data_IF_856105498810
#
_entry.id   IF_856105498810
#
_cell.length_a   1.000
_cell.length_b   1.000
_cell.length_c   1.000
_cell.angle_alpha   90.00
_cell.angle_beta   90.00
_cell.angle_gamma   90.00
#
_symmetry.space_group_name_H-M   'P 1'
#
loop_
_entity.id
_entity.type
_entity.pdbx_description
1 polymer ?
#
# COMPACT_ATOMS: atom_id res chain seq x y z
N UNK A 1 21.80 3.26 7.71
CA UNK A 1 20.50 3.58 6.97
C UNK A 1 19.05 2.53 7.04
N UNK A 2 18.61 2.55 8.46
CA UNK A 2 17.57 1.70 8.48
C UNK A 2 16.18 1.67 8.37
N UNK A 3 15.93 0.35 7.44
CA UNK A 3 14.11 0.04 6.56
C UNK A 3 13.93 -0.99 7.55
N UNK A 4 12.54 -0.28 8.08
CA UNK A 4 11.49 -0.88 9.02
C UNK A 4 10.50 -1.52 8.47
N UNK A 5 10.47 -2.68 7.68
CA UNK A 5 9.48 -3.70 6.94
C UNK A 5 8.66 -4.30 8.37
N UNK A 6 7.09 -3.39 8.38
CA UNK A 6 6.23 -4.06 9.23
C UNK A 6 5.04 -4.25 8.05
N UNK A 7 4.90 -5.92 8.50
CA UNK A 7 3.91 -6.88 7.38
C UNK A 7 2.77 -6.94 8.31
N UNK A 8 1.60 -6.32 7.79
CA UNK A 8 0.79 -6.15 8.21
C UNK A 8 -0.50 -6.96 7.00
N UNK A 9 -0.62 -8.55 7.68
CA UNK A 9 -1.24 -9.52 6.94
C UNK A 9 -2.97 -9.33 6.53
N UNK A 10 -3.78 -9.20 5.49
CA UNK A 10 -4.80 -9.04 5.28
C UNK A 10 -5.96 -9.31 6.29
N UNK A 11 -6.29 -10.95 6.40
CA UNK A 11 -7.24 -11.07 7.56
C UNK A 11 -6.88 -12.27 8.10
N UNK A 12 -6.22 -13.55 7.12
CA UNK A 12 -5.44 -14.16 7.59
C UNK A 12 -3.93 -14.48 6.99
N UNK A 13 -2.77 -14.97 7.66
CA UNK A 13 -1.20 -14.79 7.57
C UNK A 13 -1.28 -16.09 6.43
N UNK A 14 -0.82 -15.32 5.26
CA UNK A 14 -0.44 -16.73 4.39
C UNK A 14 1.07 -17.16 4.49
N UNK A 15 1.63 -18.04 5.19
CA UNK A 15 3.06 -18.52 5.85
C UNK A 15 3.76 -18.43 4.44
N UNK A 16 3.28 -19.39 3.49
CA UNK A 16 4.13 -19.26 2.16
C UNK A 16 4.36 -17.97 1.63
N UNK A 17 3.57 -16.97 1.61
CA UNK A 17 3.41 -16.01 0.93
C UNK A 17 4.83 -14.87 1.66
N UNK A 18 4.85 -14.99 3.05
CA UNK A 18 5.32 -14.19 3.28
C UNK A 18 6.81 -14.95 3.90
N UNK A 19 7.11 -16.14 3.36
CA UNK A 19 8.36 -16.95 3.28
C UNK A 19 8.94 -16.07 1.83
N UNK A 20 7.88 -15.85 1.05
CA UNK A 20 8.48 -15.56 -0.24
C UNK A 20 9.06 -14.16 -0.20
N UNK A 21 8.36 -13.41 0.72
CA UNK A 21 8.38 -11.59 0.67
C UNK A 21 10.27 -11.81 1.50
N UNK A 22 10.37 -12.63 2.63
CA UNK A 22 11.33 -12.71 3.54
C UNK A 22 12.59 -13.13 2.57
N UNK A 23 12.19 -14.46 1.74
CA UNK A 23 13.47 -14.60 0.20
C UNK A 23 13.47 -13.51 -0.19
N UNK A 24 12.65 -12.74 -0.55
CA UNK A 24 12.77 -11.52 -1.73
C UNK A 24 13.90 -10.19 -0.85
N UNK A 25 13.70 -10.39 0.55
CA UNK A 25 14.08 -9.12 1.19
C UNK A 25 15.42 -9.64 1.41
N UNK A 26 16.01 -10.80 1.93
CA UNK A 26 17.04 -11.32 2.02
C UNK A 26 18.04 -11.46 1.10
N UNK A 27 17.45 -11.80 -0.36
CA UNK A 27 18.25 -11.76 -1.53
C UNK A 27 18.73 -10.26 -2.08
N UNK A 28 18.29 -9.40 -1.48
CA UNK A 28 18.96 -8.06 -1.95
C UNK A 28 19.66 -7.64 -1.49
N UNK A 29 20.71 -8.63 -0.07
CA UNK A 29 21.69 -8.05 0.70
C UNK A 29 21.91 -7.15 1.39
N UNK A 30 20.74 -6.27 1.98
CA UNK A 30 20.53 -5.14 2.79
C UNK A 30 21.08 -5.45 4.25
N UNK A 31 22.21 -4.86 4.74
CA UNK A 31 22.14 -5.27 6.71
C UNK A 31 21.24 -4.79 7.38
N UNK A 32 20.87 -3.17 6.82
CA UNK A 32 20.26 -2.15 7.66
C UNK A 32 18.46 -2.75 7.71
N UNK A 33 18.11 -3.78 8.09
CA UNK A 33 16.25 -3.68 7.35
C UNK A 33 16.19 -4.71 8.50
N UNK A 34 15.29 -4.28 9.71
CA UNK A 34 14.51 -4.74 10.61
C UNK A 34 13.41 -4.95 10.06
N UNK A 35 12.49 -6.08 10.49
CA UNK A 35 11.22 -7.22 10.11
C UNK A 35 9.94 -7.17 11.13
N UNK A 36 9.39 -6.83 10.94
CA UNK A 36 7.80 -7.00 11.87
C UNK A 36 6.91 -7.62 11.13
N UNK A 37 6.00 -8.30 12.28
CA UNK A 37 4.93 -9.19 11.90
C UNK A 37 3.82 -8.30 12.60
N UNK A 38 2.56 -8.03 12.40
CA UNK A 38 1.13 -7.33 13.02
C UNK A 38 0.32 -8.05 12.70
N UNK A 39 0.50 -9.77 13.59
CA UNK A 39 -0.55 -10.66 13.50
C UNK A 39 -2.21 -10.67 13.79
N UNK A 40 -3.12 -10.27 13.05
CA UNK A 40 -3.54 -10.79 12.89
C UNK A 40 -5.14 -10.83 14.00
N UNK A 41 -5.86 -10.47 14.91
CA UNK A 41 -6.61 -10.31 16.44
C UNK A 41 -7.25 -11.81 16.45
N UNK A 42 -6.67 -12.43 17.22
CA UNK A 42 -6.76 -13.90 17.68
C UNK A 42 -5.81 -14.77 16.58
N UNK A 43 -5.02 -14.46 16.17
CA UNK A 43 -4.32 -15.78 15.48
C UNK A 43 -2.73 -15.50 16.37
N UNK A 44 -1.92 -16.53 16.82
CA UNK A 44 -0.63 -17.26 17.13
C UNK A 44 -0.52 -17.85 15.95
N UNK A 45 1.04 -17.76 15.89
CA UNK A 45 2.13 -18.61 15.17
C UNK A 45 1.89 -19.86 15.82
N UNK A 46 2.54 -21.34 15.36
CA UNK A 46 2.69 -22.47 15.53
C UNK A 46 4.49 -22.40 15.91
N UNK A 47 4.48 -23.45 16.92
CA UNK A 47 5.24 -23.75 17.38
C UNK A 47 6.46 -23.50 16.60
N UNK A 48 6.22 -24.38 15.22
CA UNK A 48 7.50 -24.17 13.60
C UNK A 48 7.53 -22.63 13.28
N UNK A 49 6.16 -22.30 13.43
CA UNK A 49 6.44 -20.80 12.90
C UNK A 49 7.42 -19.95 13.35
N UNK A 50 7.10 -20.26 14.97
CA UNK A 50 7.78 -19.07 16.00
C UNK A 50 9.63 -19.51 15.27
N UNK A 51 9.93 -20.37 15.30
CA UNK A 51 11.22 -20.77 15.67
C UNK A 51 11.98 -20.41 13.68
N UNK A 52 10.73 -20.60 13.05
CA UNK A 52 11.24 -20.27 11.80
C UNK A 52 11.17 -18.63 11.92
N UNK A 53 10.07 -17.46 12.07
CA UNK A 53 10.06 -16.33 12.39
C UNK A 53 11.61 -16.01 13.73
N UNK A 54 11.72 -16.49 14.51
CA UNK A 54 12.98 -16.27 15.17
C UNK A 54 14.25 -16.27 14.72
N UNK A 55 14.39 -17.37 13.11
CA UNK A 55 16.06 -17.78 12.47
C UNK A 55 15.56 -16.74 11.24
N UNK A 56 14.30 -15.70 11.14
CA UNK A 56 14.42 -14.90 10.38
C UNK A 56 14.70 -13.10 10.63
N UNK A 57 14.86 -13.37 12.41
CA UNK A 57 14.73 -12.34 13.04
C UNK A 57 13.46 -11.09 13.01
N UNK A 58 12.46 -11.86 12.80
CA UNK A 58 11.01 -11.30 12.73
C UNK A 58 10.44 -10.64 14.03
N UNK A 59 10.36 -10.04 14.25
CA UNK A 59 9.93 -9.36 15.68
C UNK A 59 8.60 -9.39 15.31
N UNK A 60 7.37 -9.58 16.62
CA UNK A 60 5.80 -9.89 16.19
C UNK A 60 5.45 -8.97 16.94
N UNK A 61 4.03 -8.67 16.93
CA UNK A 61 3.45 -7.07 16.91
C UNK A 61 3.63 -5.66 16.54
N UNK A 62 4.25 -4.82 17.69
CA UNK A 62 4.84 -3.63 16.87
C UNK A 62 6.43 -3.59 17.35
N UNK A 63 7.30 -3.22 16.72
CA UNK A 63 8.19 -2.99 16.63
C UNK A 63 8.81 -1.41 17.46
N UNK A 64 10.20 -1.96 17.62
CA UNK A 64 10.58 -0.31 18.48
C UNK A 64 11.52 -0.12 17.40
N UNK A 65 10.56 1.40 16.89
CA UNK A 65 11.71 1.88 15.76
C UNK A 65 12.22 3.15 16.52
N UNK A 66 13.74 2.90 16.47
CA UNK A 66 14.58 4.25 16.92
C UNK A 66 14.66 5.30 15.91
N UNK A 67 13.83 6.53 16.17
CA UNK A 67 13.78 7.91 15.38
C UNK A 67 15.03 8.51 14.79
N UNK A 68 15.21 8.85 13.46
CA UNK A 68 15.99 9.44 12.95
C UNK A 68 15.65 9.54 11.17
N UNK A 69 16.86 10.63 11.19
CA UNK A 69 16.50 11.38 9.70
C UNK A 69 16.50 10.28 8.93
N UNK A 70 17.27 8.80 8.52
CA UNK A 70 17.62 8.36 8.01
C UNK A 70 16.89 6.71 7.90
N UNK A 71 16.04 6.63 8.99
CA UNK A 71 14.96 5.51 9.43
C UNK A 71 14.17 5.59 8.81
N UNK A 72 13.31 4.14 7.99
CA UNK A 72 11.78 4.81 7.16
C UNK A 72 11.39 3.69 8.09
N UNK A 73 9.85 3.66 7.98
CA UNK A 73 8.82 2.96 8.00
C UNK A 73 8.58 2.79 6.39
N UNK A 74 8.25 1.28 5.78
CA UNK A 74 7.23 1.05 4.85
C UNK A 74 6.49 -0.02 5.38
N UNK A 75 5.46 0.14 5.29
CA UNK A 75 4.32 -1.78 5.60
C UNK A 75 4.13 -1.97 4.29
N UNK A 76 3.92 -3.56 4.32
CA UNK A 76 3.92 -4.30 3.25
C UNK A 76 2.84 -5.44 3.91
N UNK A 77 2.28 -6.09 3.05
CA UNK A 77 1.65 -7.47 3.45
C UNK A 77 2.58 -8.37 2.92
N UNK A 78 2.19 -9.73 3.19
CA UNK A 78 2.29 -11.05 3.16
C UNK A 78 2.76 -11.47 1.47
N UNK A 79 1.91 -10.87 0.71
CA UNK A 79 1.43 -10.94 -0.30
C UNK A 79 1.86 -10.01 -1.27
N UNK A 80 2.56 -8.73 -0.79
CA UNK A 80 3.34 -8.18 -1.52
C UNK A 80 4.81 -8.62 -1.95
N UNK A 81 5.08 -7.97 -3.21
CA UNK A 81 6.32 -8.43 -3.42
C UNK A 81 7.27 -7.52 -3.57
N UNK A 82 8.78 -7.89 -3.33
CA UNK A 82 10.19 -7.00 -4.01
C UNK A 82 10.48 -7.28 -4.61
N UNK A 83 10.92 -6.40 -5.21
CA UNK A 83 11.28 -5.81 -7.10
C UNK A 83 12.63 -6.03 -6.77
N UNK A 84 13.70 -6.71 -7.40
CA UNK A 84 15.37 -6.57 -7.39
C UNK A 84 16.20 -5.24 -7.41
N UNK A 85 16.48 -4.85 -6.40
CA UNK A 85 17.57 -3.77 -5.62
C UNK A 85 16.20 -2.61 -5.13
N UNK A 86 15.40 -3.09 -4.76
CA UNK A 86 14.18 -1.76 -4.75
C UNK A 86 14.71 -1.21 -3.06
N UNK A 87 15.66 -1.93 -2.02
CA UNK A 87 16.38 -1.55 -0.93
C UNK A 87 16.89 -0.26 -1.94
N UNK A 88 18.11 -0.71 -2.85
CA UNK A 88 19.31 0.28 -2.93
C UNK A 88 18.63 1.48 -3.06
N UNK A 89 17.45 1.49 -4.07
CA UNK A 89 16.99 2.65 -4.81
C UNK A 89 16.24 3.47 -3.68
N UNK A 90 15.67 2.84 -2.59
CA UNK A 90 15.41 3.43 -1.53
C UNK A 90 15.92 4.44 -0.74
N UNK A 91 17.29 3.44 -0.84
CA UNK A 91 18.66 3.91 -0.04
C UNK A 91 18.58 5.23 -0.32
N UNK A 92 19.22 5.46 -1.60
CA UNK A 92 20.09 6.75 -2.86
C UNK A 92 18.58 7.51 -2.32
N UNK A 93 17.76 7.57 -2.42
CA UNK A 93 16.41 8.81 -2.41
C UNK A 93 16.93 9.14 -1.24
N UNK A 94 16.79 8.52 0.17
CA UNK A 94 16.29 8.82 1.24
C UNK A 94 18.22 9.20 1.92
N UNK A 95 19.52 8.87 0.97
CA UNK A 95 20.10 10.10 1.29
C UNK A 95 20.10 11.25 1.25
N UNK A 96 19.20 11.42 -0.83
CA UNK A 96 19.49 12.86 -1.19
C UNK A 96 18.54 13.24 -0.49
N UNK A 97 17.26 13.20 -0.07
CA UNK A 97 16.04 13.68 0.79
C UNK A 97 15.97 13.25 2.09
N UNK A 98 16.84 12.69 3.26
CA UNK A 98 16.37 12.90 4.25
C UNK A 98 15.32 13.24 5.08
N UNK A 99 14.90 12.48 6.04
CA UNK A 99 13.11 12.96 6.98
C UNK A 99 12.40 13.69 5.72
N UNK A 100 12.06 12.87 4.32
CA UNK A 100 11.11 13.24 3.27
C UNK A 100 10.30 12.37 3.56
N UNK A 101 8.91 12.48 3.71
CA UNK A 101 7.91 11.25 3.39
C UNK A 101 8.30 10.68 1.25
N UNK A 102 8.24 9.73 1.19
CA UNK A 102 9.05 9.25 -0.24
C UNK A 102 7.41 8.35 -0.50
N UNK A 103 7.17 8.64 -1.79
CA UNK A 103 5.87 7.66 -2.18
C UNK A 103 6.15 6.42 -3.35
N UNK A 104 6.14 5.38 -3.17
CA UNK A 104 6.63 4.64 -4.16
C UNK A 104 5.62 4.11 -5.39
N UNK A 105 6.20 3.96 -6.52
CA UNK A 105 5.35 3.71 -7.64
C UNK A 105 5.51 2.21 -7.08
N UNK A 106 4.26 1.36 -8.28
CA UNK A 106 4.14 0.44 -7.35
C UNK A 106 3.26 -0.77 -8.97
N UNK A 107 3.80 -1.71 -9.14
CA UNK A 107 2.96 -2.84 -10.02
C UNK A 107 1.63 -3.40 -9.25
N UNK A 108 0.42 -3.66 -10.09
CA UNK A 108 -0.55 -4.48 -9.11
C UNK A 108 -0.67 -6.07 -9.16
N UNK A 109 0.00 -6.90 -8.20
CA UNK A 109 0.27 -8.05 -8.47
C UNK A 109 -0.74 -9.01 -8.61
N UNK A 110 -2.22 -8.15 -8.91
CA UNK A 110 -2.98 -8.94 -9.47
C UNK A 110 -3.32 -8.78 -10.69
N UNK A 111 -2.34 -8.10 -11.27
CA UNK A 111 -3.15 -8.24 -13.27
C UNK A 111 -1.27 -9.21 -13.52
N UNK A 112 -1.33 -9.44 -14.93
CA UNK A 112 -0.08 -9.62 -15.21
C UNK A 112 1.27 -8.81 -15.22
N UNK A 113 2.32 -9.36 -15.19
CA UNK A 113 3.44 -8.03 -15.13
C UNK A 113 3.68 -7.78 -16.75
N UNK A 114 4.18 -8.38 -17.15
CA UNK A 114 4.53 -7.89 -19.15
C UNK A 114 3.79 -6.75 -19.79
N UNK A 115 2.68 -6.60 -19.65
CA UNK A 115 1.70 -5.68 -20.38
C UNK A 115 1.89 -4.16 -19.02
N UNK A 116 1.74 -4.07 -17.48
CA UNK A 116 2.00 -3.14 -16.77
C UNK A 116 3.48 -2.89 -16.76
N UNK A 117 4.62 -3.48 -17.58
CA UNK A 117 5.74 -3.16 -17.55
C UNK A 117 6.03 -2.38 -19.06
N UNK A 118 5.45 -3.00 -19.48
CA UNK A 118 5.24 -2.32 -20.97
C UNK A 118 4.83 -1.08 -20.92
N UNK A 119 3.29 -0.88 -20.74
CA UNK A 119 2.54 0.47 -20.21
C UNK A 119 3.13 1.39 -19.76
N UNK A 120 4.03 1.18 -18.45
CA UNK A 120 5.22 1.51 -18.09
C UNK A 120 6.49 2.46 -18.84
N UNK A 121 6.63 1.81 -19.25
CA UNK A 121 7.89 2.18 -20.29
C UNK A 121 7.68 3.28 -21.05
N UNK A 122 6.49 2.67 -21.74
CA UNK A 122 6.00 3.68 -23.04
C UNK A 122 5.16 4.98 -22.69
N UNK A 123 5.00 5.10 -21.15
CA UNK A 123 4.57 6.10 -20.66
C UNK A 123 5.91 7.37 -19.91
N UNK A 124 6.76 6.92 -19.80
CA UNK A 124 7.92 7.06 -19.68
C UNK A 124 9.12 7.29 -20.95
N UNK A 125 8.59 6.91 -22.00
CA UNK A 125 9.38 7.14 -23.40
C UNK A 125 9.72 8.56 -23.49
N UNK A 126 9.69 9.65 -23.31
CA UNK A 126 9.96 10.88 -23.09
C UNK A 126 10.46 11.61 -22.22
N UNK A 127 11.36 10.79 -21.07
CA UNK A 127 11.93 11.03 -20.11
C UNK A 127 13.57 10.92 -20.35
N UNK A 128 14.23 11.15 -19.76
CA UNK A 128 15.72 11.50 -19.70
C UNK A 128 16.11 10.26 -19.96
N UNK A 129 15.73 9.42 -19.91
CA UNK A 129 16.33 7.94 -19.55
C UNK A 129 15.71 7.03 -21.06
N UNK A 130 15.21 8.14 -21.54
CA UNK A 130 14.84 7.14 -23.08
C UNK A 130 15.57 6.56 -23.83
N UNK A 131 16.83 6.72 -24.03
CA UNK A 131 18.48 6.23 -24.44
C UNK A 131 18.22 4.79 -23.82
N UNK A 132 18.37 4.81 -22.47
CA UNK A 132 18.60 3.83 -21.57
C UNK A 132 17.61 3.03 -21.81
N UNK A 133 16.01 3.44 -21.99
CA UNK A 133 14.72 2.89 -22.37
C UNK A 133 14.92 1.53 -23.41
N UNK A 134 15.60 2.48 -24.66
CA UNK A 134 15.50 2.08 -25.93
C UNK A 134 16.67 0.62 -25.89
N UNK A 135 17.47 1.05 -25.07
CA UNK A 135 18.96 -0.28 -24.83
C UNK A 135 18.11 -1.34 -24.20
N UNK A 136 17.44 -1.22 -23.07
CA UNK A 136 16.98 -2.36 -22.64
C UNK A 136 15.21 -2.79 -23.18
N UNK A 137 14.92 -2.35 -23.87
CA UNK A 137 13.31 -2.74 -24.49
C UNK A 137 14.28 -3.63 -25.80
N UNK A 138 15.11 -2.97 -26.49
CA UNK A 138 15.73 -4.05 -27.65
C UNK A 138 15.41 -5.79 -27.00
N UNK A 139 14.96 -6.26 -28.14
CA UNK A 139 14.37 -7.81 -28.12
C UNK A 139 14.61 -8.96 -27.43
N UNK A 140 15.77 -8.79 -26.62
CA UNK A 140 16.87 -9.71 -26.04
C UNK A 140 15.90 -10.53 -24.78
N UNK A 141 15.38 -9.34 -24.06
CA UNK A 141 14.67 -9.32 -22.73
C UNK A 141 13.34 -10.25 -22.61
N UNK A 142 13.65 -11.37 -22.75
CA UNK A 142 12.32 -12.62 -22.96
C UNK A 142 11.78 -12.87 -21.82
N UNK A 143 12.95 -12.93 -20.25
CA UNK A 143 12.54 -13.57 -19.29
C UNK A 143 11.39 -11.82 -18.11
N UNK A 144 10.59 -12.51 -17.57
CA UNK A 144 10.49 -11.44 -16.29
C UNK A 144 11.47 -10.79 -15.54
N UNK A 145 11.88 -11.29 -15.33
CA UNK A 145 13.29 -11.09 -14.33
C UNK A 145 14.23 -9.96 -14.82
N UNK A 146 14.42 -10.26 -15.95
CA UNK A 146 15.46 -9.45 -17.05
C UNK A 146 14.47 -8.03 -17.02
N UNK A 147 13.37 -8.09 -16.89
CA UNK A 147 12.46 -7.24 -17.38
C UNK A 147 12.01 -6.19 -15.96
N UNK A 148 12.09 -7.19 -14.79
CA UNK A 148 12.47 -6.37 -13.75
C UNK A 148 13.50 -5.71 -13.38
N UNK A 149 14.85 -6.41 -13.85
CA UNK A 149 16.33 -5.70 -13.44
C UNK A 149 16.28 -4.49 -14.14
N UNK A 150 15.51 -4.28 -15.40
CA UNK A 150 15.67 -3.33 -16.46
C UNK A 150 14.95 -2.28 -16.08
N UNK A 151 13.53 -2.66 -15.48
CA UNK A 151 12.95 -1.29 -14.69
C UNK A 151 13.95 -0.40 -13.19
N UNK A 152 14.70 -1.58 -12.87
CA UNK A 152 15.55 -1.08 -11.61
C UNK A 152 16.91 0.10 -12.10
N UNK A 153 17.13 -0.42 -13.45
CA UNK A 153 17.87 0.16 -13.87
C UNK A 153 17.81 1.96 -14.20
N UNK A 154 16.32 2.27 -14.62
CA UNK A 154 15.66 3.42 -14.69
C UNK A 154 15.62 3.71 -12.88
N UNK A 155 16.90 5.50 -13.05
CA UNK A 155 16.48 6.16 -12.00
C UNK A 155 16.14 7.38 -12.09
N UNK A 156 14.67 7.35 -11.74
CA UNK A 156 13.78 8.82 -11.74
C UNK A 156 12.55 9.20 -10.89
N UNK A 157 13.15 10.50 -10.17
CA UNK A 157 12.21 10.65 -9.24
C UNK A 157 11.97 12.63 -9.36
N UNK A 158 10.75 12.44 -8.63
CA UNK A 158 10.54 13.46 -8.74
C UNK A 158 9.99 14.37 -7.26
N UNK A 159 10.23 15.60 -6.88
CA UNK A 159 10.00 16.01 -5.98
C UNK A 159 8.70 16.85 -6.43
N UNK A 160 7.33 16.92 -5.20
CA UNK A 160 6.04 17.10 -5.45
C UNK A 160 6.06 18.28 -4.16
N UNK A 161 5.45 19.31 -4.48
CA UNK A 161 5.05 20.44 -3.21
C UNK A 161 3.52 20.66 -2.90
N UNK A 162 2.67 20.52 -3.96
CA UNK A 162 1.76 20.34 -4.10
C UNK A 162 0.79 18.85 -3.42
N UNK A 163 0.69 18.87 -2.20
CA UNK A 163 -0.11 17.70 -1.84
C UNK A 163 -1.70 17.29 -2.01
N UNK A 164 -2.19 18.30 -2.14
CA UNK A 164 -3.62 18.24 -2.14
C UNK A 164 -4.57 18.51 -3.25
N UNK A 165 -4.11 17.65 -4.30
CA UNK A 165 -4.72 16.95 -5.15
C UNK A 165 -5.17 15.57 -5.35
N UNK A 166 -6.46 15.43 -5.47
CA UNK A 166 -7.14 13.95 -5.09
C UNK A 166 -6.63 12.95 -6.20
N UNK A 167 -5.92 13.17 -7.21
CA UNK A 167 -4.98 12.34 -7.97
C UNK A 167 -3.95 11.58 -6.98
N UNK A 168 -3.32 12.57 -5.97
CA UNK A 168 -2.14 12.29 -5.26
C UNK A 168 -2.49 11.54 -4.08
N UNK A 169 -3.78 12.23 -3.61
CA UNK A 169 -4.11 11.60 -2.22
C UNK A 169 -4.56 9.87 -2.11
N UNK A 170 -5.23 9.84 -3.61
CA UNK A 170 -5.58 8.29 -3.98
C UNK A 170 -4.39 7.48 -3.93
N UNK A 171 -2.75 7.83 -3.91
CA UNK A 171 -1.54 6.89 -3.74
C UNK A 171 -1.29 7.18 -2.89
N UNK A 172 -1.73 8.04 -1.66
CA UNK A 172 -0.78 8.45 -0.33
C UNK A 172 -1.08 7.91 0.60
N UNK A 173 -2.51 7.82 0.74
CA UNK A 173 -3.15 8.30 1.97
C UNK A 173 -3.32 6.37 2.60
N UNK A 174 -2.75 5.72 1.24
CA UNK A 174 -2.58 4.04 1.34
C UNK A 174 -1.59 3.72 2.29
N UNK A 175 -2.11 2.96 3.25
CA UNK A 175 -0.82 2.55 4.51
C UNK A 175 -0.01 2.19 3.67
N UNK A 176 0.25 0.86 2.62
CA UNK A 176 1.23 0.42 1.78
C UNK A 176 2.03 1.87 0.49
N UNK A 177 3.22 0.94 -0.12
CA UNK A 177 4.02 2.09 -0.54
C UNK A 177 4.22 3.18 -0.78
N UNK A 178 4.27 3.60 0.65
CA UNK A 178 4.85 4.62 1.49
C UNK A 178 6.08 4.50 2.57
N UNK A 179 7.44 4.99 2.17
CA UNK A 179 8.26 5.00 3.26
C UNK A 179 8.21 6.44 4.01
N UNK A 180 7.89 5.73 5.29
CA UNK A 180 7.69 7.41 6.59
C UNK A 180 8.61 7.15 7.22
N UNK A 181 9.36 8.66 7.33
CA UNK A 181 10.25 9.05 8.12
C UNK A 181 10.14 8.54 9.71
N UNK A 182 11.13 7.93 10.33
CA UNK A 182 10.59 7.57 11.15
C UNK A 182 10.24 8.79 12.55
N UNK A 183 11.06 9.98 12.48
CA UNK A 183 11.08 11.02 13.60
C UNK A 183 9.52 11.91 13.52
N UNK A 184 9.15 11.18 12.22
CA UNK A 184 7.66 11.83 12.15
C UNK A 184 6.51 10.50 12.66
N UNK A 185 6.54 9.54 13.08
CA UNK A 185 5.98 8.10 13.78
C UNK A 185 5.35 8.65 14.68
N UNK A 186 4.12 8.96 15.34
CA UNK A 186 3.47 8.83 16.36
C UNK A 186 3.82 7.52 16.90
N UNK A 187 4.69 7.43 18.27
CA UNK A 187 4.16 6.15 18.89
C UNK A 187 3.00 5.34 20.00
N UNK A 188 1.71 6.18 19.55
CA UNK A 188 0.31 5.94 20.38
C UNK A 188 -0.24 5.10 19.20
N UNK A 189 0.01 5.71 17.74
CA UNK A 189 -0.97 4.97 16.75
C UNK A 189 -0.57 3.98 16.15
N UNK A 190 -1.37 2.93 15.53
CA UNK A 190 -1.09 2.14 14.98
C UNK A 190 -0.47 2.06 13.46
N UNK A 191 0.70 1.54 13.68
CA UNK A 191 1.96 1.22 12.63
C UNK A 191 1.36 1.48 10.58
N UNK A 192 0.07 0.77 10.38
CA UNK A 192 -0.57 0.84 9.43
C UNK A 192 -1.73 0.92 9.50
N UNK A 193 -1.82 2.43 9.73
CA UNK A 193 -3.45 3.30 9.96
C UNK A 193 -2.82 4.89 8.63
N UNK A 194 -3.93 4.96 8.69
CA UNK A 194 -4.83 6.22 8.56
C UNK A 194 -4.53 7.31 9.48
N UNK A 195 -4.36 7.15 10.28
CA UNK A 195 -4.14 8.36 11.09
C UNK A 195 -2.45 8.42 11.68
N UNK A 196 -1.56 7.07 10.78
CA UNK A 196 -0.41 7.62 11.22
C UNK A 196 0.37 8.11 10.08
N UNK A 197 -0.50 7.76 8.92
CA UNK A 197 0.01 8.51 7.45
C UNK A 197 -0.49 10.16 7.44
N UNK A 198 -2.13 10.32 7.55
CA UNK A 198 -1.89 11.42 7.33
C UNK A 198 -1.25 12.88 8.08
N UNK A 199 -1.47 12.73 9.19
CA UNK A 199 -0.83 14.18 9.99
C UNK A 199 0.68 14.18 8.93
N UNK A 200 1.47 13.01 8.89
CA UNK A 200 2.55 13.02 8.32
C UNK A 200 2.58 14.12 7.00
N UNK A 201 1.67 13.38 6.17
CA UNK A 201 1.05 13.90 4.83
C UNK A 201 0.90 15.47 4.71
N UNK A 202 0.17 15.82 5.93
CA UNK A 202 -0.41 17.30 5.80
C UNK A 202 0.65 18.45 6.27
N UNK A 203 1.43 17.69 7.44
CA UNK A 203 2.98 18.39 7.52
C UNK A 203 4.16 18.60 7.00
N UNK A 204 4.00 17.46 5.52
CA UNK A 204 4.99 17.43 4.29
C UNK A 204 4.96 18.74 3.98
N UNK A 205 5.86 19.34 3.12
CA UNK A 205 6.02 20.49 2.55
C UNK A 205 6.25 20.42 1.05
N UNK A 206 7.01 18.83 1.14
CA UNK A 206 7.24 18.00 -0.52
C UNK A 206 7.36 16.64 -0.23
N UNK A 207 6.98 15.88 -1.05
CA UNK A 207 6.88 14.70 -0.84
C UNK A 207 7.68 13.73 -2.12
N UNK A 208 8.77 13.41 -1.77
CA UNK A 208 9.39 12.74 -3.00
C UNK A 208 8.71 11.05 -3.49
N UNK A 209 8.41 11.54 -5.19
CA UNK A 209 8.22 10.52 -5.89
C UNK A 209 9.06 9.32 -6.50
N UNK A 210 8.74 8.71 -6.24
CA UNK A 210 10.04 7.35 -6.80
C UNK A 210 9.17 6.75 -7.84
N UNK A 211 9.07 7.15 -8.94
CA UNK A 211 8.44 6.82 -10.32
C UNK A 211 8.84 5.16 -10.82
N UNK A 212 9.50 4.61 -10.51
CA UNK A 212 10.01 3.81 -11.12
C UNK A 212 9.43 2.63 -9.50
N UNK A 213 8.50 1.47 -10.42
CA UNK A 213 8.01 0.26 -9.33
C UNK A 213 9.30 -0.37 -8.76
N UNK A 214 9.50 -0.35 -7.03
CA UNK A 214 10.04 -1.46 -6.36
C UNK A 214 9.31 -1.96 -5.46
N UNK A 215 8.03 -2.33 -5.91
CA UNK A 215 7.19 -3.33 -5.11
C UNK A 215 5.94 -3.65 -5.97
N UNK A 216 5.43 -4.98 -5.96
CA UNK A 216 4.14 -5.25 -6.72
C UNK A 216 3.20 -5.70 -5.65
N UNK A 217 1.98 -4.70 -5.64
CA UNK A 217 1.00 -4.47 -4.22
C UNK A 217 -0.38 -5.36 -4.78
N UNK A 218 -1.02 -5.76 -3.80
CA UNK A 218 -2.38 -6.38 -4.06
C UNK A 218 -3.07 -5.18 -3.43
N UNK A 219 -4.39 -4.33 -4.06
CA UNK A 219 -5.22 -3.07 -3.88
C UNK A 219 -5.28 -3.28 -1.77
N UNK A 220 -4.79 -2.35 -1.40
CA UNK A 220 -5.49 -2.76 0.27
C UNK A 220 -7.06 -2.85 -0.24
N UNK A 221 -7.64 -2.09 -0.35
CA UNK A 221 -9.53 -1.51 -0.66
C UNK A 221 -9.76 -2.66 -1.10
N UNK A 222 -9.26 -3.74 -1.92
CA UNK A 222 -9.41 -4.58 -2.76
C UNK A 222 -9.29 -6.16 -1.87
N UNK A 223 -8.21 -6.06 -0.63
CA UNK A 223 -8.15 -7.33 -0.08
C UNK A 223 -8.47 -7.14 1.18
N UNK A 224 -8.56 -5.79 1.83
CA UNK A 224 -9.06 -5.79 3.53
C UNK A 224 -10.37 -4.43 3.35
N UNK A 225 -11.62 -4.68 2.47
CA UNK A 225 -12.00 -3.53 2.25
C UNK A 225 -12.69 -3.26 3.95
N UNK A 226 -13.04 -4.21 4.64
CA UNK A 226 -13.85 -3.29 5.87
C UNK A 226 -12.98 -2.54 7.06
N UNK A 227 -11.84 -3.28 6.78
CA UNK A 227 -10.94 -2.38 7.56
C UNK A 227 -10.27 -0.79 7.11
N UNK A 228 -10.15 -1.18 5.73
CA UNK A 228 -10.47 0.05 4.84
C UNK A 228 -10.85 0.88 5.27
N UNK A 229 -12.35 0.65 5.00
CA UNK A 229 -13.68 1.39 5.24
C UNK A 229 -14.01 2.21 6.54
N UNK A 230 -13.61 1.24 8.11
CA UNK A 230 -13.48 1.81 8.86
C UNK A 230 -12.27 2.88 9.22
N UNK A 231 -11.19 2.40 8.83
CA UNK A 231 -10.36 3.87 9.14
C UNK A 231 -10.69 5.30 8.06
N UNK A 232 -11.25 4.85 7.27
CA UNK A 232 -11.67 6.55 6.49
C UNK A 232 -12.97 6.49 7.21
N UNK A 233 -13.55 5.74 7.89
CA UNK A 233 -15.18 6.20 8.47
C UNK A 233 -13.93 7.38 9.92
N UNK A 234 -13.27 6.56 10.43
CA UNK A 234 -12.70 7.39 11.61
C UNK A 234 -11.93 8.55 11.57
N UNK A 235 -11.38 9.47 10.04
CA UNK A 235 -11.20 10.34 10.25
C UNK A 235 -11.79 11.69 10.42
N UNK A 236 -11.71 12.02 11.89
CA UNK A 236 -11.86 13.55 12.38
C UNK A 236 -11.76 14.36 11.61
N UNK A 237 -13.29 15.03 10.56
CA UNK A 237 -13.10 16.16 9.43
C UNK A 237 -12.76 17.04 10.12
N UNK A 238 -13.11 17.85 11.33
CA UNK A 238 -12.88 19.02 11.46
C UNK A 238 -11.27 19.47 12.40
N UNK A 239 -10.80 18.49 12.43
CA UNK A 239 -9.86 19.19 13.25
C UNK A 239 -8.33 18.85 12.13
N UNK A 240 -8.56 18.97 10.78
CA UNK A 240 -8.21 18.81 9.37
C UNK A 240 -7.33 20.27 9.34
N UNK A 241 -5.94 20.20 8.83
CA UNK A 241 -5.68 21.49 8.03
C UNK A 241 -6.34 22.06 7.13
N UNK A 242 -6.73 23.38 7.04
CA UNK A 242 -6.91 24.34 6.37
C UNK A 242 -7.34 23.87 4.50
N UNK A 243 -8.17 23.68 4.22
CA UNK A 243 -8.61 23.09 2.50
C UNK A 243 -8.58 21.58 2.86
N UNK A 244 -8.30 20.76 3.68
CA UNK A 244 -8.18 19.22 3.73
C UNK A 244 -9.52 18.73 4.00
N UNK A 245 -10.15 19.58 4.65
CA UNK A 245 -11.97 18.97 4.87
C UNK A 245 -12.51 18.40 3.79
N UNK A 246 -12.81 19.02 2.92
CA UNK A 246 -13.64 19.05 0.84
C UNK A 246 -12.84 17.96 0.54
N UNK A 247 -11.21 17.68 0.45
CA UNK A 247 -10.67 16.92 -0.38
C UNK A 247 -10.56 15.61 -0.01
N UNK A 248 -10.55 15.48 1.42
CA UNK A 248 -10.63 14.26 2.40
C UNK A 248 -12.05 13.34 2.04
N UNK A 249 -13.09 14.13 1.74
CA UNK A 249 -14.52 13.90 1.89
C UNK A 249 -14.66 13.22 0.47
N UNK A 250 -13.83 14.15 -0.45
CA UNK A 250 -13.92 13.65 -1.83
C UNK A 250 -13.41 11.97 -1.85
N UNK A 251 -12.00 12.08 -1.15
CA UNK A 251 -11.26 11.13 -1.31
C UNK A 251 -12.16 10.01 -0.57
N UNK A 252 -12.52 10.11 0.49
CA UNK A 252 -13.55 8.99 1.41
C UNK A 252 -14.89 8.83 0.17
N UNK A 253 -15.05 9.51 -0.60
CA UNK A 253 -16.38 9.10 -1.69
C UNK A 253 -15.42 8.64 -2.69
N UNK A 254 -14.77 8.64 -3.27
CA UNK A 254 -13.80 7.48 -4.17
C UNK A 254 -13.46 6.28 -3.62
N UNK A 255 -12.99 6.42 -2.55
CA UNK A 255 -12.66 4.94 -2.61
C UNK A 255 -13.60 4.23 -1.82
N UNK A 256 -15.02 4.79 -0.84
CA UNK A 256 -16.00 4.00 -0.89
C UNK A 256 -16.49 3.31 -2.08
N UNK A 257 -16.57 4.01 -3.71
CA UNK A 257 -16.98 3.86 -5.13
C UNK A 257 -16.26 2.20 -5.21
N UNK A 258 -14.94 2.69 -4.59
CA UNK A 258 -14.13 1.55 -5.42
C UNK A 258 -13.75 0.15 -4.51
N UNK A 259 -14.09 0.43 -3.34
CA UNK A 259 -14.34 -0.77 -2.22
C UNK A 259 -15.53 -1.12 -2.78
N UNK A 260 -16.95 -0.69 -3.13
CA UNK A 260 -18.46 -1.48 -3.84
C UNK A 260 -18.16 -2.29 -4.90
N UNK A 261 -17.34 -1.10 -5.81
CA UNK A 261 -17.16 -2.01 -7.52
C UNK A 261 -16.23 -3.05 -7.36
N UNK A 262 -15.25 -3.09 -6.46
CA UNK A 262 -14.62 -4.49 -6.42
C UNK A 262 -15.47 -5.42 -5.46
N UNK A 263 -15.96 -5.11 -4.22
CA UNK A 263 -16.47 -6.53 -3.61
C UNK A 263 -18.16 -6.86 -4.51
N UNK A 264 -18.85 -5.97 -5.72
CA UNK A 264 -19.36 -6.19 -6.43
C UNK A 264 -19.09 -6.90 -7.78
N UNK A 265 -17.69 -6.85 -7.72
CA UNK A 265 -16.89 -8.05 -8.87
C UNK A 265 -16.44 -9.05 -8.13
N UNK A 266 -16.14 -9.34 -6.81
CA UNK A 266 -15.17 -9.90 -6.62
C UNK A 266 -16.37 -11.46 -5.88
N UNK A 267 -16.20 -12.79 -5.27
CA UNK A 267 -17.24 -13.46 -4.85
C UNK A 267 -16.10 -13.58 -3.44
N UNK A 268 -16.97 -12.66 -2.44
CA UNK A 268 -16.70 -12.12 -0.67
C UNK A 268 -17.64 -13.09 -0.27
N UNK A 269 -17.76 -13.75 0.77
CA UNK A 269 -17.94 -14.13 1.75
C UNK A 269 -19.66 -13.67 2.26
N UNK A 270 -20.88 -14.39 2.12
CA UNK A 270 -21.74 -13.83 2.68
C UNK A 270 -21.92 -13.28 4.01
N UNK A 271 -21.00 -13.34 4.62
CA UNK A 271 -20.82 -12.75 6.30
C UNK A 271 -19.99 -11.20 5.85
N UNK A 272 -19.13 -11.38 4.74
CA UNK A 272 -17.91 -10.18 4.82
C UNK A 272 -19.14 -9.15 3.83
N UNK A 273 -19.93 -9.85 3.05
CA UNK A 273 -20.56 -8.87 2.25
C UNK A 273 -22.10 -8.48 3.22
N UNK A 274 -22.61 -9.14 4.20
CA UNK A 274 -23.47 -8.47 4.66
C UNK A 274 -22.85 -7.38 5.99
N UNK A 275 -21.71 -7.41 6.55
CA UNK A 275 -20.93 -6.80 7.27
C UNK A 275 -20.78 -5.05 6.45
N UNK A 276 -20.09 -5.29 5.36
CA UNK A 276 -20.19 -4.52 4.73
C UNK A 276 -20.95 -3.44 4.07
N UNK A 277 -22.30 -4.26 3.80
CA UNK A 277 -23.60 -3.59 4.01
C UNK A 277 -24.04 -3.01 5.07
N UNK A 278 -23.81 -3.64 6.44
CA UNK A 278 -24.16 -2.62 7.17
C UNK A 278 -23.18 -1.26 7.38
N UNK A 279 -22.10 -1.31 7.46
CA UNK A 279 -21.04 -0.43 7.48
C UNK A 279 -21.09 0.51 6.57
N UNK A 280 -21.91 0.22 5.74
CA UNK A 280 -22.27 1.37 4.67
C UNK A 280 -23.62 1.63 4.73
N UNK A 281 -24.56 1.22 5.50
CA UNK A 281 -26.17 2.02 5.80
C UNK A 281 -25.30 2.82 7.10
N UNK A 282 -24.56 2.61 7.78
CA UNK A 282 -24.17 3.49 9.00
C UNK A 282 -23.30 4.88 8.60
N UNK A 283 -22.77 5.07 7.03
CA UNK A 283 -21.67 6.01 6.57
C UNK A 283 -22.89 6.78 6.67
N UNK A 284 -22.22 8.44 7.04
CA UNK A 284 -22.48 9.53 6.99
C UNK A 284 -22.70 9.97 5.69
N UNK A 285 -21.71 9.30 4.88
CA UNK A 285 -21.78 10.03 3.48
C UNK A 285 -22.22 8.69 2.44
N UNK A 286 -23.26 8.99 1.78
CA UNK A 286 -23.93 7.94 0.73
C UNK A 286 -23.42 7.66 -0.58
N UNK A 287 -22.96 6.70 -1.17
CA UNK A 287 -22.04 5.92 -2.53
C UNK A 287 -23.21 7.33 -3.39
N UNK A 288 -22.28 7.25 -3.96
CA UNK A 288 -22.58 8.54 -5.12
C UNK A 288 -23.24 7.45 -6.28
N UNK A 289 -22.41 6.38 -6.59
CA UNK A 289 -23.05 5.28 -7.90
C UNK A 289 -24.10 4.39 -7.14
N UNK A 290 -25.16 4.63 -7.34
CA UNK A 290 -26.41 3.65 -7.04
C UNK A 290 -26.10 2.09 -7.57
N UNK A 291 -25.52 2.24 -8.94
CA UNK A 291 -25.07 0.61 -9.60
C UNK A 291 -24.29 -0.17 -8.93
N UNK A 292 -23.25 0.81 -7.85
CA UNK A 292 -22.73 -0.40 -7.18
C UNK A 292 -22.73 -0.98 -5.97
N UNK A 293 -23.75 0.12 -5.60
CA UNK A 293 -24.84 -0.46 -4.55
C UNK A 293 -25.72 -1.29 -4.94
N UNK A 294 -26.66 -1.84 -6.32
CA UNK A 294 -27.64 -2.51 -6.99
C UNK A 294 -26.60 -3.65 -7.03
N UNK A 295 -25.08 -3.52 -7.40
CA UNK A 295 -24.39 -4.50 -8.08
C UNK A 295 -23.99 -5.99 -6.62
N UNK A 296 -23.73 -5.13 -5.53
CA UNK A 296 -23.87 -5.71 -4.15
C UNK A 296 -24.78 -6.48 -3.71
N UNK A 297 -26.45 -6.06 -3.70
CA UNK A 297 -27.34 -6.32 -3.42
C UNK A 297 -27.74 -7.30 -4.13
N UNK A 298 -27.09 -7.66 -5.56
CA UNK A 298 -27.65 -8.52 -6.47
C UNK A 298 -27.29 -9.94 -6.19
N UNK A 299 -25.73 -9.59 -5.76
CA UNK A 299 -25.17 -11.22 -5.31
C UNK A 299 -25.79 -11.53 -3.85
N UNK A 300 -26.43 -10.65 -2.90
CA UNK A 300 -27.40 -11.58 -2.29
C UNK A 300 -28.63 -11.75 -2.60
N UNK A 301 -29.57 -12.30 -1.59
CA UNK A 301 -31.62 -12.86 -2.18
C UNK A 301 -32.11 -11.26 -1.82
N UNK A 302 -32.42 -10.92 -3.01
CA UNK A 302 -33.38 -9.48 -3.13
C UNK A 302 -34.26 -9.50 -1.03
N UNK A 303 -34.91 -10.44 -1.04
CA UNK A 303 -35.30 -10.56 0.38
C UNK A 303 -33.95 -9.91 1.57
N UNK A 304 -32.75 -10.30 1.54
CA UNK A 304 -31.74 -9.74 2.61
C UNK A 304 -31.90 -8.86 2.17
N UNK A 305 -31.07 -8.09 1.01
CA UNK A 305 -31.69 -6.66 0.46
C UNK A 305 -32.16 -5.75 1.34
N UNK A 306 -33.80 -6.13 0.93
CA UNK A 306 -34.78 -5.48 1.31
C UNK A 306 -35.07 -5.62 2.66
N UNK A 307 -34.65 -6.25 4.01
CA UNK A 307 -34.18 -5.99 5.25
C UNK A 307 -33.43 -5.53 5.84
N UNK A 308 -32.34 -5.10 4.74
CA UNK A 308 -31.12 -4.17 5.29
C UNK A 308 -31.88 -2.55 5.32
N UNK A 309 -32.17 -2.65 4.38
CA UNK A 309 -32.58 -1.23 3.67
C UNK A 309 -33.98 -0.40 3.82
N UNK A 310 -35.33 -1.32 4.25
CA UNK A 310 -36.29 -0.81 5.00
C UNK A 310 -36.24 -1.50 6.58
#
# INVERSE_FOLDING_TARGET
>A
MSIYLNIVPQAQLDWAQLTTLIGETNSQQVTDVSLSLQLPKGQALTQEQQRQAAAWSLTIGRPTITPSEQTYLINLRETDRLLPGAFKQWQQVIQQHPNRLISLATFDSGQPLAPQVQDYLEQHADSRLHLTLQQLADSKLTTTNARQLALWGLQNYSVQTNLQSLKYLDQRLRPTGLLLPSTQLSPNLPLASLQQTLPILQSATEVIRLHVPTIARQSWAVTTPLTWLTNLQAIDLDHLALGWGPLIAQYQQHQLNQILNVAGRQQLSKPVHLQLLTQIKQTQTPPIHRWSRLGLLRMLSPRVAHQLFY
#
